data_IF_324674655373
#
_entry.id   IF_324674655373
#
_cell.length_a   1.000
_cell.length_b   1.000
_cell.length_c   1.000
_cell.angle_alpha   90.00
_cell.angle_beta   90.00
_cell.angle_gamma   90.00
#
_symmetry.space_group_name_H-M   'P 1'
#
loop_
_entity.id
_entity.type
_entity.pdbx_description
1 polymer ?
#
# COMPACT_ATOMS: atom_id res chain seq x y z
N UNK A 1 0.41 -12.97 5.05
CA UNK A 1 0.26 -12.23 4.25
C UNK A 1 -1.61 -10.87 4.76
N UNK A 2 -1.34 -9.78 4.61
CA UNK A 2 -2.71 -9.04 5.01
C UNK A 2 -3.39 -9.24 4.19
N UNK A 3 -4.52 -9.01 3.63
CA UNK A 3 -5.61 -9.56 2.65
C UNK A 3 -5.51 -7.94 2.03
N UNK A 4 -5.72 -7.19 2.89
CA UNK A 4 -5.74 -5.29 2.45
C UNK A 4 -5.18 -4.34 3.27
N UNK A 5 -4.63 -3.47 2.50
CA UNK A 5 -3.93 -2.63 2.94
C UNK A 5 -4.31 -1.88 4.29
N UNK A 6 -5.49 -1.87 4.76
CA UNK A 6 -6.27 -1.13 5.94
C UNK A 6 -5.58 -2.40 6.68
N UNK A 7 -5.76 -3.14 7.09
CA UNK A 7 -5.22 -4.09 8.40
C UNK A 7 -3.82 -4.20 7.93
N UNK A 8 -3.10 -4.12 6.97
CA UNK A 8 -1.47 -4.35 6.95
C UNK A 8 -0.72 -3.36 7.99
N UNK A 9 -1.84 -1.73 7.51
CA UNK A 9 -1.46 -0.80 7.98
C UNK A 9 -1.50 -0.28 9.66
N UNK A 10 -2.74 -1.22 10.01
CA UNK A 10 -3.06 -0.61 11.29
C UNK A 10 -2.20 -1.70 12.20
N UNK A 11 -1.44 -2.96 11.54
CA UNK A 11 -0.48 -3.70 12.36
C UNK A 11 0.70 -3.54 12.31
N UNK A 12 1.34 -2.32 11.37
CA UNK A 12 2.35 -1.52 11.33
C UNK A 12 2.25 -0.45 11.94
N UNK A 13 1.17 0.27 12.11
CA UNK A 13 1.24 1.88 12.86
C UNK A 13 2.38 1.85 13.89
N UNK A 14 2.27 1.48 14.91
CA UNK A 14 2.86 1.50 15.85
C UNK A 14 4.77 2.03 15.71
N UNK A 15 5.03 1.08 14.71
CA UNK A 15 5.87 0.96 14.03
C UNK A 15 6.32 2.23 12.93
N UNK A 16 5.91 3.24 12.79
CA UNK A 16 5.98 4.48 11.84
C UNK A 16 6.23 5.32 12.56
N UNK A 17 7.32 6.27 11.53
CA UNK A 17 7.45 7.54 12.31
C UNK A 17 7.51 8.25 11.33
N UNK A 18 7.88 9.55 10.98
CA UNK A 18 7.75 10.91 10.05
C UNK A 18 8.28 10.23 8.57
N UNK A 19 9.39 9.55 9.02
CA UNK A 19 10.10 9.39 7.69
C UNK A 19 9.87 7.98 7.25
N UNK A 20 8.84 6.99 7.91
CA UNK A 20 8.55 5.95 7.44
C UNK A 20 7.85 5.67 6.53
N UNK A 21 7.96 4.61 5.39
CA UNK A 21 7.32 4.58 4.07
C UNK A 21 6.77 2.72 4.53
N UNK A 22 5.34 2.72 4.10
CA UNK A 22 5.15 1.43 3.81
C UNK A 22 5.27 0.91 2.62
N UNK A 23 5.31 -0.08 2.10
CA UNK A 23 5.52 -0.58 0.75
C UNK A 23 4.70 -1.78 0.63
N UNK A 24 3.46 -1.79 0.09
CA UNK A 24 2.61 -3.25 0.03
C UNK A 24 2.21 -3.19 -1.90
N UNK A 25 2.37 -4.52 -1.81
CA UNK A 25 2.28 -5.12 -3.39
C UNK A 25 1.39 -5.76 -3.48
N UNK A 26 0.40 -5.07 -4.76
CA UNK A 26 -0.96 -5.70 -4.77
C UNK A 26 -1.12 -5.87 -6.12
N UNK A 27 -1.67 -7.10 -6.59
CA UNK A 27 -2.34 -7.71 -8.03
C UNK A 27 -2.80 -6.80 -8.81
N UNK A 28 -3.88 -6.37 -8.52
CA UNK A 28 -4.40 -5.45 -9.54
C UNK A 28 -4.79 -4.06 -8.67
N UNK A 29 -5.30 -3.38 -9.30
CA UNK A 29 -4.90 -1.76 -9.35
C UNK A 29 -5.63 -1.64 -7.64
N UNK A 30 -6.07 -1.37 -6.98
CA UNK A 30 -6.63 -1.54 -5.53
C UNK A 30 -7.59 -0.61 -5.10
N UNK A 31 -8.33 -0.35 -6.15
CA UNK A 31 -9.70 0.54 -6.04
C UNK A 31 -10.16 0.70 -4.83
N UNK A 32 -10.89 -0.36 -4.03
CA UNK A 32 -12.11 -0.45 -3.44
C UNK A 32 -11.35 -0.35 -1.68
N UNK A 33 -9.92 -0.54 -1.53
CA UNK A 33 -9.46 -0.43 -0.99
C UNK A 33 -8.74 0.80 -0.42
N UNK A 34 -8.35 1.77 -1.61
CA UNK A 34 -7.91 2.69 -1.11
C UNK A 34 -8.76 3.92 -0.76
N UNK A 35 -10.14 3.57 -1.02
CA UNK A 35 -11.92 4.14 -0.33
C UNK A 35 -11.50 4.10 1.30
N UNK A 36 -10.82 2.58 1.87
CA UNK A 36 -11.14 2.27 3.45
C UNK A 36 -9.93 2.42 3.74
N UNK A 37 -9.07 3.25 3.26
CA UNK A 37 -7.86 3.48 4.39
C UNK A 37 -7.96 4.86 5.86
N UNK A 38 -7.08 4.30 6.82
CA UNK A 38 -7.26 5.02 7.68
C UNK A 38 -6.97 6.55 7.46
N UNK A 39 -7.90 7.61 8.39
CA UNK A 39 -7.65 9.22 8.35
C UNK A 39 -6.12 9.29 8.26
N UNK A 40 -5.82 9.01 9.24
CA UNK A 40 -3.78 9.03 9.40
C UNK A 40 -2.77 8.72 8.63
N UNK A 41 -3.35 7.96 7.69
CA UNK A 41 -2.44 7.02 5.92
C UNK A 41 -2.86 7.69 4.99
N UNK A 42 -1.60 7.99 4.07
CA UNK A 42 -1.87 8.48 2.52
C UNK A 42 -1.22 7.61 1.97
N UNK A 43 -1.67 7.65 0.74
CA UNK A 43 -1.01 7.26 -0.31
C UNK A 43 -0.24 7.87 -0.92
N UNK A 44 1.48 7.76 -0.97
CA UNK A 44 2.27 8.79 -1.79
C UNK A 44 2.46 8.57 -3.31
N UNK A 45 2.24 7.03 -3.71
CA UNK A 45 2.37 6.96 -5.08
C UNK A 45 1.42 5.10 -4.98
N UNK A 46 1.37 4.61 -6.50
CA UNK A 46 1.09 3.24 -6.91
C UNK A 46 1.92 3.15 -8.17
N UNK A 47 2.97 2.52 -8.14
CA UNK A 47 3.38 2.02 -9.19
C UNK A 47 3.36 0.67 -9.84
N UNK A 48 2.96 0.22 -11.27
CA UNK A 48 2.79 -0.62 -12.19
C UNK A 48 3.92 -1.17 -12.34
N UNK A 49 3.98 -2.23 -11.89
CA UNK A 49 5.44 -3.63 -12.44
C UNK A 49 5.25 -4.00 -13.23
N UNK A 50 6.12 -4.29 -14.22
CA UNK A 50 5.86 -4.78 -15.69
C UNK A 50 7.17 -6.23 -15.11
N UNK A 51 6.20 -7.85 -15.16
CA UNK A 51 7.60 -8.38 -14.68
C UNK A 51 7.56 -9.56 -16.07
N UNK A 52 9.14 -9.30 -16.88
CA UNK A 52 8.90 -10.05 -18.09
C UNK A 52 8.85 -11.92 -17.91
N UNK A 53 7.72 -12.35 -18.71
CA UNK A 53 7.39 -13.74 -18.32
C UNK A 53 6.38 -13.94 -17.35
N UNK A 54 5.71 -12.54 -16.75
CA UNK A 54 4.63 -12.97 -15.86
C UNK A 54 3.21 -12.03 -16.66
N UNK A 55 2.50 -12.69 -16.97
CA UNK A 55 1.11 -12.36 -17.51
C UNK A 55 0.13 -11.54 -16.33
N UNK A 56 0.53 -10.98 -15.10
CA UNK A 56 -0.01 -10.74 -14.05
C UNK A 56 0.52 -9.15 -14.00
N UNK A 57 -0.23 -8.31 -13.51
CA UNK A 57 0.16 -6.92 -13.37
C UNK A 57 0.49 -7.19 -11.80
N UNK A 58 1.34 -6.21 -11.47
CA UNK A 58 1.62 -5.90 -10.08
C UNK A 58 1.69 -4.46 -9.65
N UNK A 59 1.47 -3.87 -8.63
CA UNK A 59 1.12 -2.65 -8.19
C UNK A 59 2.04 -3.07 -6.96
N UNK A 60 3.20 -1.70 -6.74
CA UNK A 60 3.43 -1.11 -5.70
C UNK A 60 2.81 -0.23 -4.80
N UNK A 61 2.11 0.01 -3.93
CA UNK A 61 1.69 0.98 -2.93
C UNK A 61 2.64 1.35 -2.37
N UNK A 62 2.80 2.49 -2.02
CA UNK A 62 3.96 3.35 -0.97
C UNK A 62 3.10 4.09 -0.44
N UNK A 63 3.25 4.03 1.36
CA UNK A 63 2.12 4.77 1.81
C UNK A 63 3.19 5.44 3.13
N UNK A 64 2.37 6.28 3.46
CA UNK A 64 3.27 7.01 5.08
C UNK A 64 2.00 7.93 5.98
N UNK A 65 2.45 8.45 6.46
CA UNK A 65 1.67 8.87 8.14
C UNK A 65 0.79 9.74 7.60
N UNK A 66 0.39 10.94 7.62
CA UNK A 66 -0.32 11.91 7.08
C UNK A 66 -0.18 12.71 8.49
N UNK A 67 0.93 14.13 7.99
CA UNK A 67 1.06 14.78 9.50
C UNK A 67 0.09 16.07 9.35
#
# INVERSE_FOLDING_TARGET
AFADLDSFARACRHLMGEKTRLLAMKGKYPVGELNKLPAWLKIDSIEKLTVPGLQEDRHLVIMSLIQ
#
